data_IF_201969370871
#
_entry.id   IF_201969370871
#
_cell.length_a   1.000
_cell.length_b   1.000
_cell.length_c   1.000
_cell.angle_alpha   90.00
_cell.angle_beta   90.00
_cell.angle_gamma   90.00
#
_symmetry.space_group_name_H-M   'P 1'
#
loop_
_entity.id
_entity.type
_entity.pdbx_description
1 polymer ?
#
# COMPACT_ATOMS: atom_id res chain seq x y z
N UNK A 1 -6.37 -7.50 -22.57
CA UNK A 1 -6.59 -7.75 -20.92
C UNK A 1 -6.75 -8.70 -20.43
N UNK A 2 -5.73 -9.31 -19.62
CA UNK A 2 -5.95 -10.72 -18.86
C UNK A 2 -6.53 -10.87 -17.60
N UNK A 3 -7.83 -10.65 -18.11
CA UNK A 3 -8.82 -10.99 -16.59
C UNK A 3 -8.52 -12.25 -15.84
N UNK A 4 -8.47 -13.23 -16.32
CA UNK A 4 -7.99 -14.35 -15.80
C UNK A 4 -6.73 -14.95 -15.09
N UNK A 5 -5.80 -13.84 -15.57
CA UNK A 5 -4.63 -13.63 -15.10
C UNK A 5 -3.83 -14.56 -14.10
N UNK A 6 -3.43 -15.83 -13.48
CA UNK A 6 -3.40 -16.42 -12.21
C UNK A 6 -1.81 -16.15 -11.77
N UNK A 7 -1.45 -15.66 -13.06
CA UNK A 7 0.35 -15.98 -12.89
C UNK A 7 1.15 -14.47 -12.03
N UNK A 8 -0.08 -13.31 -11.41
CA UNK A 8 0.60 -12.23 -11.11
C UNK A 8 -0.56 -11.68 -9.35
N UNK A 9 0.25 -11.63 -8.60
CA UNK A 9 -0.76 -10.85 -7.55
C UNK A 9 -1.71 -9.44 -8.10
N UNK A 10 -1.50 -8.64 -8.99
CA UNK A 10 -1.73 -7.19 -9.42
C UNK A 10 -2.86 -6.58 -9.99
N UNK A 11 -3.56 -7.76 -9.93
CA UNK A 11 -5.58 -7.18 -10.37
C UNK A 11 -6.48 -6.38 -9.92
N UNK A 12 -5.51 -5.85 -8.37
CA UNK A 12 -6.14 -4.14 -7.92
C UNK A 12 -5.57 -3.50 -8.55
N UNK A 13 -4.57 -3.79 -8.59
CA UNK A 13 -3.46 -2.30 -9.59
C UNK A 13 -3.92 -2.24 -10.74
N UNK A 14 -3.69 -3.43 -11.69
CA UNK A 14 -4.29 -3.14 -12.94
C UNK A 14 -5.56 -3.15 -13.50
N UNK A 15 -6.51 -4.26 -13.16
CA UNK A 15 -7.85 -4.42 -13.54
C UNK A 15 -9.14 -3.48 -12.63
N UNK A 16 -8.61 -2.95 -11.59
CA UNK A 16 -9.71 -1.79 -10.72
C UNK A 16 -8.91 -0.72 -11.06
N UNK A 17 -7.72 -0.09 -11.55
CA UNK A 17 -7.26 0.90 -11.65
C UNK A 17 -8.20 1.15 -13.58
N UNK A 18 -8.05 0.42 -13.96
CA UNK A 18 -9.22 -0.03 -15.88
C UNK A 18 -10.21 -0.11 -15.36
N UNK A 19 -10.91 -0.94 -15.00
CA UNK A 19 -12.74 -1.23 -15.35
C UNK A 19 -12.47 -0.62 -14.18
N UNK A 20 -12.43 -0.47 -12.97
CA UNK A 20 -12.80 0.07 -11.69
C UNK A 20 -13.40 1.43 -11.80
N UNK A 21 -11.72 2.32 -12.01
CA UNK A 21 -11.89 3.57 -13.15
C UNK A 21 -13.10 3.39 -13.98
N UNK A 22 -13.39 2.86 -14.87
CA UNK A 22 -14.27 3.44 -16.29
C UNK A 22 -15.58 3.13 -16.05
N UNK A 23 -15.80 2.36 -14.51
CA UNK A 23 -16.99 1.58 -14.21
C UNK A 23 -17.66 3.78 -13.21
N UNK A 24 -16.54 3.48 -12.43
CA UNK A 24 -16.74 5.04 -11.39
C UNK A 24 -17.32 6.12 -12.53
N UNK A 25 -16.14 6.57 -13.98
CA UNK A 25 -16.64 7.30 -14.66
C UNK A 25 -18.11 7.24 -15.31
N UNK A 26 -18.72 6.12 -15.24
CA UNK A 26 -20.18 5.95 -15.58
C UNK A 26 -20.79 6.49 -14.95
N UNK A 27 -20.44 6.17 -13.56
CA UNK A 27 -21.49 6.18 -12.27
C UNK A 27 -21.55 7.83 -11.77
N UNK A 28 -20.19 8.43 -12.59
CA UNK A 28 -19.94 9.80 -12.04
C UNK A 28 -20.83 10.67 -13.45
N UNK A 29 -21.47 10.14 -14.53
CA UNK A 29 -21.84 10.67 -15.40
C UNK A 29 -20.96 11.41 -16.72
N UNK A 30 -19.52 11.10 -16.23
CA UNK A 30 -18.00 11.82 -16.96
C UNK A 30 -18.15 10.84 -17.96
N UNK A 31 -19.06 9.65 -19.10
CA UNK A 31 -18.35 9.04 -20.26
C UNK A 31 -19.94 8.55 -20.28
N UNK A 32 -20.40 7.90 -20.96
CA UNK A 32 -21.79 8.02 -21.37
C UNK A 32 -22.27 6.25 -21.33
N UNK A 33 -23.40 6.41 -20.23
CA UNK A 33 -23.87 5.03 -19.42
C UNK A 33 -24.41 4.08 -20.94
N UNK A 34 -23.15 2.78 -20.98
CA UNK A 34 -23.38 1.46 -21.80
C UNK A 34 -23.97 0.38 -20.90
N UNK A 35 -25.00 -0.35 -21.30
CA UNK A 35 -25.30 -1.41 -20.11
C UNK A 35 -24.38 -2.53 -20.16
N UNK A 36 -24.26 -2.69 -21.42
CA UNK A 36 -23.22 -3.83 -21.97
C UNK A 36 -21.54 -3.93 -21.44
N UNK A 37 -21.13 -2.47 -21.50
CA UNK A 37 -20.25 -2.03 -20.77
C UNK A 37 -20.18 -2.23 -19.87
N UNK A 38 -21.05 -1.52 -18.83
CA UNK A 38 -21.14 -1.84 -17.58
C UNK A 38 -21.44 -3.26 -17.16
N UNK A 39 -21.46 -3.97 -17.31
CA UNK A 39 -21.68 -5.54 -17.21
C UNK A 39 -20.52 -6.24 -17.53
N UNK A 40 -20.10 -5.63 -18.15
CA UNK A 40 -18.80 -6.25 -18.46
C UNK A 40 -17.75 -5.86 -17.35
N UNK A 41 -17.66 -4.29 -17.02
CA UNK A 41 -16.47 -3.89 -16.15
C UNK A 41 -16.66 -4.54 -14.85
N UNK A 42 -18.41 -4.69 -14.22
CA UNK A 42 -18.33 -5.27 -12.92
C UNK A 42 -18.45 -6.79 -13.12
N UNK A 43 -18.21 -7.72 -14.13
CA UNK A 43 -17.73 -8.68 -14.42
C UNK A 43 -16.32 -8.94 -14.31
N UNK A 44 -15.63 -8.50 -15.06
CA UNK A 44 -14.22 -7.92 -14.60
C UNK A 44 -13.69 -7.79 -13.42
N UNK A 45 -14.11 -6.51 -12.56
CA UNK A 45 -13.93 -6.58 -11.34
C UNK A 45 -14.35 -7.74 -10.54
N UNK A 46 -15.27 -8.48 -10.37
CA UNK A 46 -15.81 -10.25 -9.94
C UNK A 46 -14.58 -10.88 -10.31
N UNK A 47 -14.56 -11.71 -11.41
CA UNK A 47 -13.39 -12.19 -11.87
C UNK A 47 -11.85 -11.39 -11.24
N UNK A 48 -11.40 -10.59 -11.28
CA UNK A 48 -10.07 -10.14 -10.55
C UNK A 48 -10.51 -10.59 -8.78
N UNK A 49 -11.71 -10.10 -8.33
CA UNK A 49 -11.44 -10.38 -7.05
C UNK A 49 -11.38 -11.72 -6.50
N UNK A 50 -12.13 -12.88 -7.35
CA UNK A 50 -11.91 -14.21 -7.51
C UNK A 50 -10.45 -14.87 -7.87
N UNK A 51 -9.74 -14.18 -8.48
CA UNK A 51 -8.46 -15.10 -9.12
C UNK A 51 -7.60 -14.15 -8.49
N UNK A 52 -7.75 -13.54 -7.20
CA UNK A 52 -6.94 -12.91 -6.37
C UNK A 52 -7.04 -13.27 -5.07
N UNK A 53 -8.63 -13.96 -5.22
CA UNK A 53 -8.84 -14.66 -3.56
C UNK A 53 -8.31 -16.01 -3.78
N UNK A 54 -8.03 -16.61 -5.00
CA UNK A 54 -7.39 -17.80 -5.12
C UNK A 54 -5.84 -18.11 -5.01
N UNK A 55 -5.02 -16.95 -5.19
CA UNK A 55 -3.65 -16.50 -4.98
C UNK A 55 -3.41 -17.11 -3.46
N UNK A 56 -3.82 -17.74 -3.27
CA UNK A 56 -4.10 -17.89 -1.63
C UNK A 56 -3.02 -18.85 -0.74
N UNK A 57 -1.90 -18.37 0.37
CA UNK A 57 -1.04 -19.45 0.92
C UNK A 57 -1.44 -19.21 2.79
N UNK A 58 -1.79 -19.93 3.22
CA UNK A 58 -2.00 -20.20 4.60
C UNK A 58 -0.73 -19.83 5.33
N UNK A 59 -0.69 -18.95 6.52
CA UNK A 59 0.33 -19.21 7.82
C UNK A 59 -0.28 -20.15 8.85
N UNK A 60 0.96 -20.65 9.97
CA UNK A 60 0.83 -21.59 10.97
C UNK A 60 0.14 -21.00 12.32
N UNK A 61 -0.47 -19.70 11.98
CA UNK A 61 -1.21 -18.67 13.02
C UNK A 61 -2.57 -18.14 12.06
N UNK A 62 -2.62 -19.38 11.32
CA UNK A 62 -4.54 -19.03 10.65
C UNK A 62 -4.40 -17.74 9.95
N UNK A 63 -3.67 -16.75 9.64
CA UNK A 63 -3.80 -16.14 8.94
C UNK A 63 -3.46 -16.37 7.43
N UNK A 64 -3.20 -15.56 6.84
CA UNK A 64 -2.83 -15.95 5.09
C UNK A 64 -2.81 -14.75 4.44
N UNK A 65 -2.08 -14.63 3.25
CA UNK A 65 -2.06 -14.17 2.03
C UNK A 65 -2.12 -14.17 0.43
N UNK A 66 -2.28 -13.31 -0.03
CA UNK A 66 -2.01 -13.54 -1.62
C UNK A 66 -0.71 -13.61 -2.15
N UNK A 67 -0.20 -14.53 -2.63
CA UNK A 67 0.92 -14.83 -2.84
C UNK A 67 1.27 -14.26 -4.15
N UNK A 68 2.22 -13.76 -4.43
CA UNK A 68 3.73 -13.13 -5.48
C UNK A 68 3.76 -14.04 -6.28
N UNK A 69 4.17 -13.33 -7.45
CA UNK A 69 4.35 -13.95 -8.70
C UNK A 69 5.88 -14.85 -8.10
N UNK A 70 6.67 -14.90 -7.37
CA UNK A 70 7.82 -15.97 -7.03
C UNK A 70 7.13 -16.61 -5.89
N UNK A 71 5.65 -16.69 -6.21
CA UNK A 71 5.14 -18.38 -5.36
C UNK A 71 4.55 -18.41 -4.10
N UNK A 72 3.94 -19.27 -3.60
CA UNK A 72 3.31 -19.56 -2.43
C UNK A 72 3.80 -18.98 -1.39
N UNK A 73 5.21 -19.05 -0.93
CA UNK A 73 6.06 -18.80 -0.11
C UNK A 73 6.08 -17.48 0.19
N UNK A 74 5.85 -16.20 -0.67
CA UNK A 74 6.28 -15.20 -0.63
C UNK A 74 5.69 -13.87 -0.43
N UNK A 75 5.56 -13.88 0.76
CA UNK A 75 4.02 -12.35 0.95
C UNK A 75 5.07 -10.80 0.40
N UNK A 76 4.51 -10.32 -0.56
CA UNK A 76 5.37 -8.83 -0.82
C UNK A 76 4.89 -7.76 -0.02
N UNK A 77 5.30 -6.30 0.76
CA UNK A 77 4.56 -5.96 1.42
C UNK A 77 3.52 -4.83 0.07
N UNK A 78 3.82 -4.73 -0.64
CA UNK A 78 2.92 -3.82 -2.02
C UNK A 78 1.96 -4.69 -2.32
N UNK A 79 1.33 -6.05 -2.12
CA UNK A 79 0.49 -6.27 -2.33
C UNK A 79 -0.81 -6.10 -1.39
N UNK A 80 -0.74 -5.32 -0.77
CA UNK A 80 -2.11 -4.56 -0.39
C UNK A 80 -2.46 -3.92 -1.05
N UNK A 81 -1.84 -3.10 -1.97
CA UNK A 81 -2.94 -2.58 -2.50
C UNK A 81 -3.45 -3.45 -3.81
N UNK A 82 -3.33 -4.79 -3.81
CA UNK A 82 -4.26 -5.53 -4.68
C UNK A 82 -5.71 -6.00 -4.50
N UNK A 83 -5.14 -5.46 -2.67
CA UNK A 83 -6.86 -5.71 -1.68
C UNK A 83 -7.83 -5.15 -2.90
N UNK A 84 -7.62 -3.93 -3.17
CA UNK A 84 -9.16 -3.42 -3.96
C UNK A 84 -9.70 -4.01 -4.78
N UNK A 85 -9.01 -5.25 -5.47
CA UNK A 85 -9.89 -6.01 -6.49
C UNK A 85 -11.10 -6.99 -5.34
N UNK A 86 -10.10 -7.79 -4.42
CA UNK A 86 -11.23 -8.21 -2.84
C UNK A 86 -12.16 -7.18 -2.95
N UNK A 87 -11.47 -5.96 -2.07
CA UNK A 87 -12.81 -4.79 -1.66
C UNK A 87 -14.01 -4.95 -2.81
N UNK A 88 -13.82 -4.34 -3.81
CA UNK A 88 -14.81 -4.00 -4.74
C UNK A 88 -15.44 -5.56 -5.25
N UNK A 89 -14.82 -6.48 -5.53
CA UNK A 89 -15.36 -7.82 -5.55
C UNK A 89 -16.71 -8.37 -4.55
N UNK A 90 -16.29 -7.96 -3.34
CA UNK A 90 -17.22 -7.95 -2.19
C UNK A 90 -18.44 -7.06 -2.31
N UNK A 91 -18.34 -5.63 -2.54
CA UNK A 91 -19.61 -5.09 -2.39
C UNK A 91 -20.12 -4.84 -3.94
N UNK A 92 -19.44 -6.26 -4.90
CA UNK A 92 -20.24 -5.94 -6.32
C UNK A 92 -21.12 -7.83 -5.75
N UNK A 93 -21.42 -8.34 -4.46
CA UNK A 93 -21.78 -9.50 -3.91
C UNK A 93 -21.21 -10.90 -4.61
N UNK A 94 -19.72 -10.36 -4.72
CA UNK A 94 -19.04 -11.63 -5.27
C UNK A 94 -18.22 -12.61 -4.45
N UNK A 95 -18.26 -13.94 -4.40
CA UNK A 95 -17.59 -14.81 -3.85
C UNK A 95 -16.66 -15.83 -4.58
N UNK A 96 -15.34 -16.10 -4.19
CA UNK A 96 -14.80 -17.33 -4.61
C UNK A 96 -15.32 -18.80 -4.21
N UNK A 97 -15.65 -19.45 -5.28
CA UNK A 97 -16.63 -20.95 -4.96
C UNK A 97 -15.22 -21.47 -4.74
N UNK A 98 -14.73 -22.29 -3.81
CA UNK A 98 -13.79 -23.27 -3.58
C UNK A 98 -14.67 -24.69 -4.09
N UNK A 99 -13.37 -25.75 -3.94
CA UNK A 99 -14.02 -27.16 -4.45
C UNK A 99 -15.15 -27.82 -3.16
N UNK A 100 -16.22 -28.62 -3.82
CA UNK A 100 -17.66 -29.05 -2.90
C UNK A 100 -18.03 -27.65 -2.25
N UNK A 101 -18.15 -27.17 -3.69
CA UNK A 101 -19.16 -25.80 -3.32
C UNK A 101 -18.73 -24.70 -1.77
N UNK A 102 -17.91 -24.95 -1.61
CA UNK A 102 -17.51 -23.87 -0.05
C UNK A 102 -17.35 -22.57 -0.65
N UNK A 103 -17.93 -22.12 -0.47
CA UNK A 103 -17.75 -20.28 -0.37
C UNK A 103 -17.07 -19.17 0.27
N UNK A 104 -15.77 -18.46 -0.24
CA UNK A 104 -14.49 -18.22 0.20
C UNK A 104 -14.63 -16.57 0.24
N UNK A 105 -14.78 -16.06 1.44
CA UNK A 105 -15.62 -14.76 1.69
C UNK A 105 -14.48 -13.74 1.23
N UNK A 106 -14.36 -12.64 0.29
CA UNK A 106 -13.32 -11.96 -0.47
C UNK A 106 -12.93 -11.16 0.49
N UNK A 107 -14.23 -10.53 1.43
CA UNK A 107 -13.89 -9.51 2.54
C UNK A 107 -12.42 -10.50 3.44
N UNK A 108 -13.12 -11.74 4.00
CA UNK A 108 -12.01 -12.56 4.85
C UNK A 108 -10.54 -12.14 4.42
N UNK A 109 -10.50 -12.87 2.58
CA UNK A 109 -8.96 -12.80 2.51
C UNK A 109 -8.29 -11.27 2.26
N UNK A 110 -9.19 -10.37 2.04
CA UNK A 110 -8.42 -8.93 1.91
C UNK A 110 -8.71 -8.80 3.84
N UNK A 111 -9.00 -8.78 4.80
CA UNK A 111 -8.89 -8.51 6.63
C UNK A 111 -7.47 -9.68 6.85
N UNK A 112 -7.36 -10.91 6.74
CA UNK A 112 -6.43 -12.07 6.21
C UNK A 112 -5.28 -11.33 6.09
N UNK A 113 -5.21 -11.73 5.15
CA UNK A 113 -3.95 -10.44 3.86
C UNK A 113 -3.27 -9.32 4.42
N UNK A 114 -4.67 -7.96 5.01
CA UNK A 114 -3.91 -6.82 5.57
C UNK A 114 -3.33 -7.17 6.83
N UNK A 115 -3.55 -8.28 7.62
CA UNK A 115 -3.51 -8.41 9.11
C UNK A 115 -1.97 -8.89 8.78
N UNK A 116 -1.31 -9.96 8.10
CA UNK A 116 -0.59 -10.86 7.57
C UNK A 116 0.21 -9.46 7.16
N UNK A 117 0.17 -8.88 6.35
CA UNK A 117 0.95 -7.71 5.70
C UNK A 117 1.52 -6.66 6.70
N UNK A 118 0.74 -6.12 7.70
CA UNK A 118 1.22 -5.46 9.21
C UNK A 118 1.47 -6.48 9.96
N UNK A 119 1.26 -7.59 10.23
CA UNK A 119 2.52 -8.49 11.30
C UNK A 119 3.85 -9.14 10.53
N UNK A 120 3.95 -8.95 9.51
CA UNK A 120 5.10 -9.42 9.00
C UNK A 120 6.02 -8.92 8.02
N UNK A 121 5.87 -7.80 7.48
CA UNK A 121 6.19 -6.99 6.79
C UNK A 121 6.03 -5.24 7.28
N UNK A 122 5.54 -5.28 8.15
CA UNK A 122 6.00 -3.75 8.90
C UNK A 122 6.33 -4.05 10.36
N UNK A 123 7.18 -3.26 10.71
CA UNK A 123 7.92 -3.31 12.20
C UNK A 123 7.23 -1.86 13.07
N UNK A 124 7.28 -2.50 14.38
CA UNK A 124 6.45 -1.51 15.26
C UNK A 124 7.38 -1.07 16.48
N UNK A 125 8.59 -1.18 16.36
CA UNK A 125 9.48 -1.03 17.30
C UNK A 125 9.57 -1.82 18.71
N UNK A 126 8.82 -2.96 18.11
CA UNK A 126 8.46 -3.90 19.68
C UNK A 126 10.00 -5.40 19.71
N UNK A 127 10.88 -4.54 19.05
CA UNK A 127 11.69 -5.39 19.45
C UNK A 127 12.07 -6.68 18.75
N UNK A 128 11.57 -6.75 17.83
CA UNK A 128 11.32 -7.77 16.60
C UNK A 128 12.62 -9.11 16.09
N UNK A 129 13.20 -7.72 15.88
CA UNK A 129 15.30 -7.89 15.65
C UNK A 129 15.73 -6.54 16.13
N UNK A 130 17.16 -6.88 15.62
CA UNK A 130 17.94 -5.47 15.54
C UNK A 130 18.02 -4.26 14.52
N UNK A 131 16.99 -4.65 13.78
CA UNK A 131 16.31 -3.42 12.29
C UNK A 131 14.76 -2.99 12.81
N UNK A 132 14.38 -3.22 13.89
CA UNK A 132 12.68 -3.26 14.27
C UNK A 132 12.75 -1.24 14.60
N UNK A 133 12.81 -0.93 13.93
CA UNK A 133 12.09 0.50 13.83
C UNK A 133 10.75 0.79 13.16
N UNK A 134 10.38 1.73 14.35
CA UNK A 134 8.68 1.51 14.07
C UNK A 134 8.70 2.27 12.83
N UNK A 135 7.41 1.70 11.66
CA UNK A 135 7.11 1.77 10.35
C UNK A 135 8.51 1.53 9.01
N UNK A 136 9.19 1.01 10.00
CA UNK A 136 10.13 0.32 9.00
C UNK A 136 9.47 -0.73 7.71
N UNK A 137 9.19 -1.20 6.43
CA UNK A 137 8.67 -1.76 5.84
C UNK A 137 9.88 -2.74 5.00
N UNK A 138 9.35 -3.81 5.31
CA UNK A 138 10.50 -5.40 4.10
C UNK A 138 9.32 -5.78 3.64
N UNK A 139 10.43 -5.71 2.07
CA UNK A 139 9.66 -5.57 0.62
C UNK A 139 8.85 -7.67 1.03
N UNK A 140 9.51 -8.14 1.15
CA UNK A 140 9.19 -9.60 1.20
C UNK A 140 9.52 -10.30 2.85
N UNK A 141 8.44 -11.31 2.83
CA UNK A 141 8.43 -12.04 3.87
C UNK A 141 8.77 -13.36 3.11
N UNK A 142 9.33 -14.58 4.06
CA UNK A 142 9.43 -15.76 3.32
C UNK A 142 8.66 -16.46 4.56
N UNK A 143 7.83 -17.71 3.69
CA UNK A 143 7.16 -18.80 4.57
C UNK A 143 7.61 -19.87 4.27
N UNK A 144 7.57 -21.25 5.15
CA UNK A 144 7.79 -22.61 4.76
C UNK A 144 6.60 -23.10 3.73
N UNK A 145 6.02 -22.97 2.44
CA UNK A 145 4.78 -23.63 2.00
C UNK A 145 4.55 -25.04 2.65
N UNK A 146 5.20 -25.95 3.17
CA UNK A 146 4.54 -27.11 3.98
C UNK A 146 3.87 -26.68 5.52
N UNK A 147 4.26 -25.45 6.05
CA UNK A 147 3.85 -25.83 7.21
C UNK A 147 3.45 -24.16 7.64
N UNK A 148 3.34 -23.29 6.94
CA UNK A 148 2.88 -22.06 6.66
C UNK A 148 3.68 -20.92 8.07
N UNK A 149 5.22 -21.80 8.46
CA UNK A 149 6.12 -21.01 9.39
C UNK A 149 6.58 -20.09 8.64
N UNK A 150 6.24 -18.51 9.39
CA UNK A 150 7.42 -17.25 8.56
C UNK A 150 9.13 -17.97 8.88
N UNK A 151 10.15 -17.48 7.66
CA UNK A 151 10.89 -17.69 7.90
C UNK A 151 12.45 -16.58 8.21
N UNK A 152 12.27 -15.80 7.22
CA UNK A 152 12.46 -14.43 7.17
C UNK A 152 12.26 -13.30 6.28
N UNK A 153 12.76 -12.32 6.47
CA UNK A 153 12.79 -11.00 5.55
C UNK A 153 13.65 -11.49 4.63
N UNK A 154 13.09 -11.14 3.76
CA UNK A 154 13.95 -10.81 1.90
C UNK A 154 13.21 -9.87 1.29
N UNK A 155 14.40 -9.27 0.17
CA UNK A 155 13.57 -8.06 -0.92
C UNK A 155 14.14 -8.59 -1.97
N UNK A 156 13.47 -8.41 -2.88
CA UNK A 156 13.75 -8.54 -4.63
C UNK A 156 13.98 -7.41 -5.00
N UNK A 157 13.28 -6.28 -4.73
CA UNK A 157 13.40 -4.77 -5.60
C UNK A 157 14.28 -3.74 -4.62
N UNK A 158 14.24 -4.04 -3.54
CA UNK A 158 15.05 -3.15 -2.32
C UNK A 158 16.45 -3.72 -2.41
N UNK A 159 17.34 -2.78 -1.83
CA UNK A 159 18.84 -2.79 -1.32
C UNK A 159 18.93 -4.53 -0.21
N UNK A 160 18.32 -4.73 0.81
CA UNK A 160 18.84 -5.36 1.71
C UNK A 160 17.43 -6.00 2.24
N UNK A 161 17.15 -6.92 2.66
CA UNK A 161 15.87 -7.58 3.37
C UNK A 161 15.81 -6.73 5.06
N UNK A 162 17.17 -5.95 5.40
CA UNK A 162 17.14 -4.78 6.35
C UNK A 162 17.01 -3.67 6.36
N UNK A 163 17.07 -3.37 5.07
CA UNK A 163 16.27 -1.56 4.93
C UNK A 163 15.20 -1.82 4.29
N UNK A 164 14.49 -0.35 3.71
CA UNK A 164 13.61 0.14 3.01
C UNK A 164 13.43 0.52 1.78
N UNK A 165 13.10 -0.77 0.89
CA UNK A 165 12.57 0.24 -0.39
C UNK A 165 11.78 0.83 -0.44
N UNK A 166 11.72 2.28 -0.57
CA UNK A 166 10.87 3.10 -0.45
C UNK A 166 9.64 3.05 -1.41
N UNK A 167 9.37 2.45 -2.91
CA UNK A 167 8.21 2.41 -2.91
C UNK A 167 7.50 1.31 -2.47
N UNK A 168 8.27 0.49 -2.32
CA UNK A 168 7.12 -0.72 -1.47
C UNK A 168 6.85 -0.27 0.24
N UNK A 169 7.25 0.24 0.47
CA UNK A 169 7.05 1.56 1.83
C UNK A 169 5.93 2.01 1.50
N UNK A 170 6.08 3.06 0.24
CA UNK A 170 5.09 3.99 -0.70
C UNK A 170 3.68 2.96 -0.38
N UNK A 171 3.46 2.22 -1.21
CA UNK A 171 2.17 1.40 -1.48
C UNK A 171 1.88 0.75 -0.10
N UNK A 172 2.54 0.50 0.87
CA UNK A 172 1.85 0.14 2.35
C UNK A 172 1.19 1.41 2.76
N UNK A 173 2.22 2.72 2.86
CA UNK A 173 1.46 3.61 3.32
C UNK A 173 0.18 4.26 2.29
N UNK A 174 0.24 3.77 1.31
CA UNK A 174 -1.36 3.96 0.28
C UNK A 174 -2.31 3.01 0.42
N UNK A 175 -1.96 1.81 0.81
CA UNK A 175 -3.24 0.72 0.60
C UNK A 175 -4.00 0.49 2.15
N UNK A 176 -3.09 0.70 3.17
CA UNK A 176 -4.05 0.77 4.18
C UNK A 176 -4.95 2.22 4.14
N UNK A 177 -4.76 3.05 4.16
CA UNK A 177 -5.47 4.43 3.72
C UNK A 177 -6.80 4.11 2.85
N UNK A 178 -6.86 3.37 1.52
CA UNK A 178 -7.33 2.85 1.10
C UNK A 178 -8.54 1.72 1.61
N UNK A 179 -7.86 0.94 1.95
CA UNK A 179 -8.66 -0.18 2.88
C UNK A 179 -9.76 0.71 4.06
N UNK A 180 -9.21 2.23 4.81
CA UNK A 180 -9.77 2.78 5.71
C UNK A 180 -10.89 3.45 4.71
N UNK A 181 -11.24 3.83 3.90
CA UNK A 181 -11.71 4.36 3.42
C UNK A 181 -13.08 3.86 2.87
N UNK A 182 -12.74 2.26 2.86
CA UNK A 182 -13.41 1.24 2.18
C UNK A 182 -14.20 0.88 3.41
N UNK A 183 -13.74 0.66 4.27
CA UNK A 183 -14.54 0.37 5.47
C UNK A 183 -15.30 1.82 6.06
N UNK A 184 -15.01 2.72 5.74
CA UNK A 184 -16.14 3.81 5.92
C UNK A 184 -17.50 3.49 5.75
N UNK A 185 -17.90 2.51 4.71
CA UNK A 185 -19.32 2.04 3.68
C UNK A 185 -19.30 0.18 4.59
N UNK A 186 -18.54 -0.11 5.85
CA UNK A 186 -18.64 -1.39 6.06
C UNK A 186 -18.93 -1.17 7.41
N UNK A 187 -20.28 -2.24 8.27
CA UNK A 187 -20.53 -2.43 9.21
C UNK A 187 -20.05 -3.68 10.38
N UNK A 188 -20.29 -3.56 11.84
CA UNK A 188 -19.92 -4.49 12.51
C UNK A 188 -20.53 -6.12 12.13
N UNK A 189 -21.49 -6.35 11.64
CA UNK A 189 -22.05 -7.19 10.72
C UNK A 189 -21.16 -7.50 9.63
N UNK A 190 -20.95 -6.85 8.99
CA UNK A 190 -19.87 -7.69 7.61
C UNK A 190 -18.67 -8.41 8.30
N UNK A 191 -18.04 -7.61 9.22
CA UNK A 191 -17.16 -8.03 10.04
C UNK A 191 -16.96 -9.33 10.34
N UNK A 192 -18.34 -9.58 11.29
CA UNK A 192 -18.39 -10.97 12.16
C UNK A 192 -18.78 -11.95 11.02
N UNK A 193 -19.39 -11.45 9.85
CA UNK A 193 -20.16 -12.33 8.47
C UNK A 193 -18.60 -13.60 8.12
N UNK A 194 -17.55 -11.99 8.35
CA UNK A 194 -16.24 -12.60 7.47
C UNK A 194 -15.21 -13.96 8.02
N UNK A 195 -15.85 -14.52 9.40
CA UNK A 195 -15.23 -15.22 9.90
C UNK A 195 -13.93 -14.99 10.93
N UNK A 196 -13.13 -14.17 10.64
CA UNK A 196 -11.63 -13.59 10.76
C UNK A 196 -11.57 -13.48 12.13
N UNK A 197 -12.57 -13.05 12.77
CA UNK A 197 -11.75 -12.84 14.55
C UNK A 197 -11.15 -14.35 15.18
N UNK A 198 -11.58 -15.38 14.97
CA UNK A 198 -10.14 -16.14 15.65
C UNK A 198 -8.53 -16.21 15.19
N UNK A 199 -8.43 -15.43 13.87
CA UNK A 199 -7.68 -15.37 13.28
C UNK A 199 -6.38 -14.25 13.35
N UNK A 200 -7.49 -12.91 13.07
CA UNK A 200 -6.90 -11.32 13.75
C UNK A 200 -7.53 -10.91 14.86
N UNK A 201 -8.12 -11.41 15.95
CA UNK A 201 -8.62 -10.52 17.07
C UNK A 201 -10.08 -10.06 16.59
N UNK A 202 -10.24 -9.52 15.29
CA UNK A 202 -11.11 -8.79 14.26
C UNK A 202 -12.50 -9.28 14.58
N UNK A 203 -13.30 -8.25 15.90
CA UNK A 203 -14.88 -8.85 16.39
C UNK A 203 -15.76 -7.83 15.28
N UNK A 204 -15.29 -6.22 15.58
CA UNK A 204 -15.81 -5.39 15.17
C UNK A 204 -15.05 -4.22 14.18
N UNK A 205 -15.66 -3.79 13.53
CA UNK A 205 -15.03 -2.59 12.58
C UNK A 205 -13.91 -1.62 13.07
N UNK A 206 -14.40 -1.15 14.45
CA UNK A 206 -13.41 -0.36 15.09
C UNK A 206 -12.12 -1.21 15.62
N UNK A 207 -11.78 -2.42 15.60
CA UNK A 207 -11.00 -2.87 15.74
C UNK A 207 -9.82 -3.06 14.49
N UNK A 208 -10.55 -3.12 13.34
CA UNK A 208 -9.62 -3.18 12.00
C UNK A 208 -9.57 -1.80 11.73
N UNK A 209 -10.04 -0.62 11.76
CA UNK A 209 -10.05 0.52 11.84
C UNK A 209 -8.76 1.25 12.43
N UNK A 210 -9.01 0.65 13.64
CA UNK A 210 -7.66 0.82 14.75
C UNK A 210 -5.87 0.27 14.16
N UNK A 211 -6.27 -1.07 13.79
CA UNK A 211 -5.10 -2.08 13.36
C UNK A 211 -4.56 -1.09 12.12
N UNK A 212 -5.19 -0.77 11.22
CA UNK A 212 -4.98 0.15 9.81
C UNK A 212 -4.45 1.19 10.29
N UNK A 213 -5.30 2.22 11.22
CA UNK A 213 -4.46 3.48 11.47
C UNK A 213 -2.95 3.23 12.17
N UNK A 214 -2.64 2.54 12.82
CA UNK A 214 -1.73 1.94 13.56
C UNK A 214 -0.52 1.92 12.70
N UNK A 215 -0.96 0.47 11.27
CA UNK A 215 0.08 0.65 10.72
C UNK A 215 0.31 1.89 9.12
N UNK A 216 -1.10 2.34 9.12
CA UNK A 216 -0.62 4.08 8.40
C UNK A 216 0.34 4.94 9.03
N UNK A 217 -0.08 5.19 10.22
CA UNK A 217 0.80 5.92 10.85
C UNK A 217 2.20 6.03 10.91
N UNK A 218 2.64 4.66 11.66
CA UNK A 218 3.58 3.98 12.01
C UNK A 218 4.22 4.19 10.38
N UNK A 219 3.86 3.66 9.34
CA UNK A 219 4.40 3.73 7.95
C UNK A 219 4.72 5.42 7.74
N UNK A 220 3.88 6.02 7.56
CA UNK A 220 3.66 7.61 6.89
C UNK A 220 4.79 8.12 8.33
N UNK A 221 4.73 8.16 9.66
CA UNK A 221 5.93 8.64 10.38
C UNK A 221 7.32 8.41 10.13
N UNK A 222 7.71 6.93 9.08
CA UNK A 222 9.05 6.43 9.15
C UNK A 222 9.05 7.29 7.56
N UNK A 223 8.25 6.98 6.97
CA UNK A 223 8.61 7.67 5.56
C UNK A 223 8.75 9.11 5.44
N UNK A 224 8.08 9.97 6.66
CA UNK A 224 8.55 11.48 6.66
C UNK A 224 9.69 11.55 7.39
N UNK A 225 10.22 10.97 8.15
CA UNK A 225 11.80 10.36 8.98
C UNK A 225 12.77 10.49 8.09
N UNK A 226 12.94 10.00 6.72
CA UNK A 226 13.30 9.02 6.11
C UNK A 226 13.25 9.83 4.46
N UNK A 227 12.57 10.65 4.35
CA UNK A 227 12.72 11.53 2.93
C UNK A 227 12.96 12.44 2.87
N UNK A 228 13.83 13.30 2.01
CA UNK A 228 13.86 14.71 1.78
C UNK A 228 12.74 15.19 1.64
N UNK A 229 13.33 16.71 2.37
CA UNK A 229 12.08 17.86 2.17
C UNK A 229 11.13 18.17 1.43
N UNK A 230 11.19 17.94 0.31
CA UNK A 230 10.65 17.99 -0.58
C UNK A 230 9.50 16.67 -0.93
N UNK A 231 9.55 15.64 -0.44
CA UNK A 231 8.86 14.66 -0.05
C UNK A 231 8.86 13.65 -1.31
N UNK A 232 10.11 13.97 -2.27
CA UNK A 232 10.59 12.48 -2.81
C UNK A 232 11.78 11.69 -2.23
N UNK A 233 11.52 10.20 -2.38
CA UNK A 233 12.94 9.37 -1.68
C UNK A 233 13.30 8.82 -2.23
N UNK A 234 14.76 8.62 -1.92
CA UNK A 234 16.04 8.10 -2.66
C UNK A 234 14.87 6.59 -2.84
N UNK A 235 15.71 5.69 -3.59
CA UNK A 235 14.94 4.24 -4.16
C UNK A 235 15.15 3.09 -2.68
N UNK A 236 16.00 3.52 -1.62
CA UNK A 236 16.12 2.46 -0.82
C UNK A 236 16.71 3.42 0.35
N UNK A 237 16.52 3.66 1.81
CA UNK A 237 16.57 4.23 2.81
C UNK A 237 18.45 3.25 3.32
N UNK A 238 18.64 2.52 2.94
CA UNK A 238 19.53 1.38 2.81
C UNK A 238 20.94 1.63 2.00
N UNK A 239 20.28 2.36 1.14
CA UNK A 239 21.29 2.24 -0.52
C UNK A 239 23.05 2.86 0.28
N UNK A 240 23.63 1.81 -0.34
CA UNK A 240 24.82 2.49 0.15
C UNK A 240 25.58 3.94 0.27
N UNK A 241 25.04 4.70 -1.27
CA UNK A 241 25.59 5.81 -2.04
C UNK A 241 24.69 6.56 -0.98
N UNK A 242 24.24 6.84 0.07
CA UNK A 242 23.66 8.01 0.57
C UNK A 242 24.51 8.26 1.57
N UNK A 243 25.16 7.39 2.45
CA UNK A 243 26.88 7.57 2.88
C UNK A 243 27.16 9.10 2.55
N UNK A 244 27.30 9.04 0.82
CA UNK A 244 28.22 10.34 0.35
C UNK A 244 26.74 11.88 0.24
N UNK A 245 25.65 11.09 0.81
CA UNK A 245 24.87 12.39 0.75
C UNK A 245 24.44 12.59 2.05
N UNK A 246 25.00 13.36 2.60
CA UNK A 246 25.05 13.97 3.94
C UNK A 246 23.83 14.42 4.18
N UNK A 247 23.26 14.53 5.03
CA UNK A 247 21.70 15.12 5.60
C UNK A 247 20.50 14.98 4.84
N UNK A 248 20.74 13.70 4.02
CA UNK A 248 19.81 13.94 2.84
C UNK A 248 18.08 14.12 3.30
N UNK A 249 17.82 13.69 4.34
CA UNK A 249 16.36 13.91 4.84
C UNK A 249 16.33 15.26 5.16
N UNK A 250 17.29 16.26 5.52
CA UNK A 250 17.03 17.78 6.01
C UNK A 250 17.38 18.67 4.95
N UNK A 251 17.11 18.29 3.49
CA UNK A 251 17.48 19.19 2.19
C UNK A 251 16.30 18.08 1.30
N UNK A 252 16.02 19.61 0.00
CA UNK A 252 15.53 18.69 -0.81
C UNK A 252 16.29 17.60 -1.30
N UNK A 253 15.45 16.37 -2.35
CA UNK A 253 16.13 15.56 -2.96
C UNK A 253 17.34 16.41 -4.42
N UNK A 254 17.86 15.29 -4.56
CA UNK A 254 18.79 16.11 -5.79
C UNK A 254 19.12 14.40 -6.95
N UNK A 255 17.93 14.90 -7.83
CA UNK A 255 17.90 13.45 -8.87
C UNK A 255 19.11 13.35 -9.41
N UNK A 256 19.79 14.43 -9.59
CA UNK A 256 21.00 14.39 -10.55
C UNK A 256 22.66 14.31 -9.77
N UNK A 257 22.71 13.52 -8.44
CA UNK A 257 23.49 13.52 -7.76
C UNK A 257 24.33 12.32 -8.40
N UNK A 258 25.75 11.72 -8.05
CA UNK A 258 26.18 10.81 -8.74
C UNK A 258 26.10 9.66 -7.82
N UNK A 259 25.56 9.24 -6.73
CA UNK A 259 25.81 8.19 -5.84
C UNK A 259 24.24 7.33 -5.95
N UNK A 260 23.17 7.91 -5.64
CA UNK A 260 22.29 7.24 -5.95
C UNK A 260 20.59 7.73 -6.07
N UNK A 261 19.66 6.95 -7.09
CA UNK A 261 18.97 7.60 -7.87
C UNK A 261 18.09 7.91 -6.79
N UNK A 262 16.58 9.17 -7.12
CA UNK A 262 15.42 9.10 -6.43
C UNK A 262 14.47 8.07 -6.57
N UNK A 263 13.28 8.39 -6.53
CA UNK A 263 12.39 6.95 -6.59
C UNK A 263 10.85 8.16 -6.83
N UNK A 264 11.01 8.94 -7.73
CA UNK A 264 9.70 9.82 -8.10
C UNK A 264 8.82 9.15 -8.10
N UNK A 265 8.29 7.81 -8.19
CA UNK A 265 7.03 7.10 -8.70
C UNK A 265 6.74 6.72 -7.19
N UNK A 266 8.03 6.01 -5.97
CA UNK A 266 7.89 6.45 -4.66
C UNK A 266 7.01 7.65 -4.10
N UNK A 267 7.85 8.62 -4.71
CA UNK A 267 7.18 10.06 -4.36
C UNK A 267 5.69 10.00 -4.24
N UNK A 268 5.46 9.81 -5.62
CA UNK A 268 3.77 9.90 -6.16
C UNK A 268 3.41 8.88 -5.58
N UNK A 269 3.35 8.05 -5.30
CA UNK A 269 2.26 6.74 -4.28
C UNK A 269 2.60 7.52 -3.05
N UNK A 270 3.38 7.67 -2.28
CA UNK A 270 3.26 8.36 -1.00
C UNK A 270 2.75 9.20 -0.99
N UNK A 271 2.42 10.31 -1.79
CA UNK A 271 1.79 11.96 -1.86
C UNK A 271 0.31 10.99 -1.63
N UNK A 272 -0.60 10.40 -2.56
CA UNK A 272 -1.64 9.42 -2.35
C UNK A 272 -1.68 8.94 -1.50
N UNK A 273 -1.10 8.16 -0.46
CA UNK A 273 -1.22 7.64 0.43
C UNK A 273 -1.00 8.89 2.26
N UNK A 274 -0.25 9.81 1.99
CA UNK A 274 -0.58 10.74 2.84
C UNK A 274 -1.62 11.42 2.53
N UNK A 275 -2.19 11.93 1.21
CA UNK A 275 -3.33 12.53 1.20
C UNK A 275 -4.66 12.15 1.89
N UNK A 276 -4.57 11.00 1.81
CA UNK A 276 -6.12 9.80 1.65
C UNK A 276 -5.72 9.95 3.03
N UNK A 277 -4.66 9.23 3.99
CA UNK A 277 -4.41 8.92 5.41
C UNK A 277 -5.07 10.79 6.32
N UNK A 278 -4.60 11.69 5.65
CA UNK A 278 -4.74 13.06 6.49
C UNK A 278 -5.86 13.08 6.34
N UNK A 279 -6.67 13.44 4.96
CA UNK A 279 -8.22 13.27 4.82
C UNK A 279 -8.99 12.49 6.07
N UNK A 280 -8.74 10.81 5.76
CA UNK A 280 -9.41 9.81 6.96
C UNK A 280 -8.90 10.48 8.38
N UNK A 281 -8.18 11.28 9.00
CA UNK A 281 -8.05 11.30 10.08
C UNK A 281 -8.97 12.47 10.61
N UNK A 282 -8.68 13.69 9.67
CA UNK A 282 -9.48 14.71 9.86
C UNK A 282 -11.09 14.41 9.94
N UNK A 283 -11.33 13.66 9.14
CA UNK A 283 -13.20 12.51 9.51
C UNK A 283 -13.54 11.91 10.46
N UNK A 284 -11.62 11.56 10.75
CA UNK A 284 -11.72 10.70 12.30
C UNK A 284 -12.49 11.41 13.44
N UNK A 285 -11.35 12.81 13.41
CA UNK A 285 -11.26 13.55 14.66
C UNK A 285 -12.91 14.05 14.54
N UNK A 286 -13.71 14.45 13.70
CA UNK A 286 -14.72 14.54 13.29
C UNK A 286 -16.16 13.87 13.96
N UNK A 287 -15.54 12.41 13.56
CA UNK A 287 -16.96 11.61 14.07
C UNK A 287 -16.68 11.69 15.23
N UNK A 288 -15.28 11.44 16.55
CA UNK A 288 -15.27 11.20 17.52
C UNK A 288 -15.60 12.49 18.46
N UNK A 289 -15.57 13.58 17.49
CA UNK A 289 -15.94 14.55 18.52
C UNK A 289 -17.72 14.85 18.15
N UNK A 290 -18.18 13.93 17.35
CA UNK A 290 -19.85 14.56 17.07
C UNK A 290 -20.78 13.08 17.83
N UNK A 291 -19.77 11.91 18.27
CA UNK A 291 -20.75 10.24 18.78
C UNK A 291 -20.07 10.78 19.99
N UNK A 292 -19.29 11.09 20.45
CA UNK A 292 -18.85 11.12 22.25
C UNK A 292 -18.88 9.75 22.57
N UNK A 293 -18.47 9.38 21.92
CA UNK A 293 -18.11 7.23 22.18
C UNK A 293 -16.88 7.58 22.61
N UNK A 294 -16.80 6.78 23.69
CA UNK A 294 -15.64 6.24 25.15
C UNK A 294 -14.41 6.28 24.23
N UNK A 295 -12.90 7.04 24.17
CA UNK A 295 -11.93 7.15 23.98
C UNK A 295 -10.96 5.75 23.90
N UNK A 296 -11.45 5.02 24.98
CA UNK A 296 -11.12 3.80 25.33
C UNK A 296 -10.77 2.08 24.26
N UNK A 297 -12.25 2.55 23.52
CA UNK A 297 -11.89 1.07 22.77
C UNK A 297 -11.01 1.05 21.45
N UNK A 298 -11.27 2.37 20.95
CA UNK A 298 -11.03 2.59 19.33
C UNK A 298 -9.51 3.11 19.16
N UNK A 299 -8.71 3.31 20.24
CA UNK A 299 -7.17 4.05 20.48
C UNK A 299 -6.35 2.96 19.78
N UNK A 300 -5.50 3.21 18.89
CA UNK A 300 -4.06 2.36 18.58
C UNK A 300 -2.89 2.88 19.57
N UNK A 301 -2.01 2.01 19.21
CA UNK A 301 -0.59 2.75 20.01
C UNK A 301 -0.32 3.50 19.39
N UNK A 302 0.43 4.63 20.36
CA UNK A 302 0.48 5.83 20.04
C UNK A 302 -0.04 6.79 19.50
N UNK A 303 -1.45 6.45 19.22
CA UNK A 303 -2.52 7.50 19.15
C UNK A 303 -2.14 8.82 19.78
N UNK A 304 -2.55 10.20 18.98
CA UNK A 304 -3.07 11.19 19.99
C UNK A 304 -4.29 11.30 20.65
N UNK A 305 -3.86 11.98 22.13
CA UNK A 305 -4.81 11.72 23.16
C UNK A 305 -6.04 12.64 23.34
N UNK A 306 -5.93 13.74 21.88
CA UNK A 306 -7.28 14.34 21.19
C UNK A 306 -7.55 14.46 20.29
N UNK A 307 -8.90 15.17 19.84
CA UNK A 307 -9.53 14.73 18.54
C UNK A 307 -8.70 15.99 18.02
N UNK A 308 -8.21 16.91 18.41
CA UNK A 308 -7.43 18.11 17.80
C UNK A 308 -5.83 17.62 17.64
N UNK A 309 -5.47 16.86 18.05
CA UNK A 309 -4.24 15.99 17.68
C UNK A 309 -4.37 15.18 16.70
N UNK A 310 -5.88 14.80 16.75
CA UNK A 310 -5.74 13.53 16.06
C UNK A 310 -6.03 14.39 14.52
N UNK A 311 -6.29 16.02 14.26
CA UNK A 311 -7.04 16.55 13.27
C UNK A 311 -5.66 17.02 12.82
N UNK A 312 -4.85 17.37 13.65
CA UNK A 312 -3.54 17.94 13.63
C UNK A 312 -2.51 17.05 12.69
N UNK A 313 -2.57 15.97 13.75
CA UNK A 313 -1.65 14.86 12.86
C UNK A 313 -2.30 15.00 11.10
N UNK A 314 -3.21 14.57 11.10
CA UNK A 314 -4.18 14.64 9.30
C UNK A 314 -3.54 16.25 8.91
N UNK A 315 -3.62 16.82 9.28
CA UNK A 315 -2.93 18.32 8.42
C UNK A 315 -1.58 17.49 8.22
N UNK A 316 -0.96 17.23 9.16
CA UNK A 316 0.31 17.39 9.13
C UNK A 316 1.14 16.18 7.90
N UNK A 317 -0.02 15.05 7.74
CA UNK A 317 0.20 13.87 6.51
C UNK A 317 -0.36 14.23 5.69
N UNK A 318 -1.39 15.29 5.59
CA UNK A 318 -1.86 15.84 4.12
C UNK A 318 -0.90 17.01 3.80
N UNK A 319 -0.83 17.94 4.71
CA UNK A 319 0.38 19.03 3.90
C UNK A 319 1.65 18.34 2.82
N UNK A 320 2.32 17.02 4.14
CA UNK A 320 3.26 16.38 3.32
C UNK A 320 3.35 15.79 2.19
N UNK A 321 1.52 15.48 1.93
CA UNK A 321 1.38 14.79 0.48
C UNK A 321 1.34 15.34 -0.41
N UNK A 322 0.63 17.16 -0.23
CA UNK A 322 0.35 18.42 -0.99
C UNK A 322 1.79 18.68 -1.24
N UNK A 323 2.78 18.67 -0.72
CA UNK A 323 3.63 19.49 -0.82
C UNK A 323 4.78 18.00 -2.00
N UNK A 324 4.50 17.37 -1.62
CA UNK A 324 5.57 15.65 -2.56
C UNK A 324 4.87 15.63 -3.97
N UNK A 325 3.41 15.70 -4.22
CA UNK A 325 2.78 16.19 -5.33
C UNK A 325 3.12 17.49 -6.21
N UNK A 326 3.20 18.72 -4.85
CA UNK A 326 3.53 19.76 -5.81
C UNK A 326 4.93 19.28 -6.66
N UNK A 327 5.84 19.31 -5.76
CA UNK A 327 7.43 18.95 -6.47
C UNK A 327 7.41 18.01 -7.49
N UNK A 328 6.25 17.16 -7.55
CA UNK A 328 6.15 15.86 -8.83
C UNK A 328 6.00 16.85 -10.16
N UNK A 329 5.26 18.10 -10.35
CA UNK A 329 4.46 18.55 -10.77
C UNK A 329 5.45 20.04 -11.53
N UNK A 330 6.34 19.64 -11.20
CA UNK A 330 7.50 20.84 -11.07
C UNK A 330 8.86 19.96 -12.16
N UNK A 331 9.37 20.85 -12.79
CA UNK A 331 11.18 20.36 -13.19
C UNK A 331 11.67 19.92 -12.07
N UNK A 332 12.35 19.03 -11.95
CA UNK A 332 13.04 17.87 -13.07
C UNK A 332 12.08 16.88 -13.18
N UNK A 333 10.95 16.50 -12.51
CA UNK A 333 10.23 15.53 -12.61
C UNK A 333 8.97 15.53 -12.83
N UNK A 334 8.05 16.33 -13.84
CA UNK A 334 7.46 16.51 -15.09
C UNK A 334 8.37 16.59 -16.27
N UNK A 335 7.91 15.69 -16.47
CA UNK A 335 8.49 15.50 -18.58
C UNK A 335 7.76 17.48 -18.84
N UNK A 336 8.24 18.41 -19.53
CA UNK A 336 8.00 19.05 -20.40
C UNK A 336 8.20 19.32 -21.94
N UNK A 337 9.01 18.22 -22.11
CA UNK A 337 9.31 17.56 -24.02
C UNK A 337 8.17 16.34 -24.68
N UNK A 338 9.13 16.11 -25.45
CA UNK A 338 8.33 15.21 -26.53
C UNK A 338 8.19 13.51 -25.86
N UNK A 339 8.95 13.71 -24.69
CA UNK A 339 8.88 11.94 -23.79
C UNK A 339 7.18 11.60 -23.82
N UNK A 340 6.84 10.49 -24.18
CA UNK A 340 5.77 9.90 -23.82
C UNK A 340 5.76 9.40 -21.96
N UNK A 341 6.55 9.09 -21.36
CA UNK A 341 6.51 9.49 -19.68
C UNK A 341 6.56 10.45 -19.29
N UNK A 342 5.60 10.39 -18.57
CA UNK A 342 4.97 12.36 -17.50
C UNK A 342 5.90 12.07 -17.06
N UNK A 343 5.96 11.05 -15.83
CA UNK A 343 7.17 11.49 -14.50
C UNK A 343 8.31 10.95 -14.86
N UNK A 344 9.71 11.63 -14.66
CA UNK A 344 10.82 11.57 -14.43
C UNK A 344 11.52 10.81 -12.96
N UNK A 345 12.53 10.38 -13.48
CA UNK A 345 13.48 9.71 -11.84
C UNK A 345 12.65 8.78 -11.28
N UNK A 346 12.04 7.87 -11.85
CA UNK A 346 11.61 6.41 -11.27
C UNK A 346 12.60 5.71 -11.48
N UNK A 347 12.43 4.53 -10.41
CA UNK A 347 13.20 3.22 -10.17
C UNK A 347 12.57 2.23 -10.70
N UNK A 348 12.68 1.35 -11.46
CA UNK A 348 12.05 0.46 -11.42
C UNK A 348 12.56 -0.80 -10.84
N UNK A 349 13.71 -1.18 -11.01
CA UNK A 349 14.57 -2.72 -10.61
C UNK A 349 15.70 -2.27 -10.02
N UNK A 350 16.62 -1.42 -9.34
CA UNK A 350 18.12 -1.47 -9.22
C UNK A 350 18.79 -2.64 -8.92
N UNK A 351 18.51 -3.53 -8.33
CA UNK A 351 19.17 -4.65 -8.43
C UNK A 351 19.24 -5.70 -9.46
N UNK A 352 18.57 -5.40 -10.46
CA UNK A 352 18.72 -6.00 -11.66
C UNK A 352 19.66 -4.98 -12.82
N UNK A 353 19.32 -3.94 -12.35
CA UNK A 353 19.95 -3.11 -13.77
C UNK A 353 19.24 -2.05 -14.54
N UNK A 354 18.22 -2.76 -13.56
CA UNK A 354 16.59 -1.69 -15.01
C UNK A 354 16.19 -0.45 -14.61
N UNK A 355 16.89 -0.02 -13.73
CA UNK A 355 16.75 1.52 -13.40
C UNK A 355 17.55 2.59 -14.63
N UNK A 356 18.22 1.51 -15.41
CA UNK A 356 19.61 2.24 -16.88
C UNK A 356 18.83 2.93 -17.62
N UNK A 357 18.70 4.73 -17.63
CA UNK A 357 18.63 5.15 -18.76
C UNK A 357 19.91 5.72 -19.04
N UNK A 358 20.23 5.18 -20.49
CA UNK A 358 21.63 5.78 -21.20
C UNK A 358 21.81 7.06 -21.26
N UNK A 359 22.37 7.77 -20.81
CA UNK A 359 23.08 9.21 -20.40
C UNK A 359 24.56 8.77 -20.68
N UNK A 360 25.18 10.05 -21.34
CA UNK A 360 26.93 9.82 -21.55
C UNK A 360 27.58 10.02 -20.28
N UNK A 361 26.86 10.15 -19.31
CA UNK A 361 27.69 9.81 -17.79
C UNK A 361 27.65 8.63 -17.22
N UNK A 362 26.79 7.86 -17.62
CA UNK A 362 26.48 6.57 -17.42
C UNK A 362 26.20 6.18 -15.68
N UNK A 363 25.95 7.58 -14.89
CA UNK A 363 25.11 7.19 -13.95
C UNK A 363 23.48 7.58 -14.03
N UNK A 364 22.89 6.14 -13.29
CA UNK A 364 22.04 5.82 -13.41
C UNK A 364 21.17 7.38 -12.95
N UNK A 365 19.86 7.50 -13.83
CA UNK A 365 19.01 8.89 -13.22
C UNK A 365 17.63 8.41 -13.36
N UNK A 366 17.31 6.72 -13.35
CA UNK A 366 16.25 6.43 -13.00
C UNK A 366 15.34 6.50 -14.17
N UNK A 367 14.38 5.79 -14.62
CA UNK A 367 13.37 5.64 -15.45
C UNK A 367 12.16 7.03 -15.74
N UNK A 368 11.62 7.58 -16.83
CA UNK A 368 9.99 7.52 -16.87
C UNK A 368 8.88 6.85 -17.01
N UNK A 369 8.02 7.32 -15.94
CA UNK A 369 6.51 6.46 -15.98
C UNK A 369 5.68 7.13 -16.65
#
# INVERSE_FOLDING_TARGET
THLSHVGVHDHGFNNVSTYGNLLRLMQEGRIEENQWERSFYELALKVSGAIQAARWTETADNLGFVHTFNGPHSLFADTIRSMRALAVGYQLGHVLMGEQDRRISLMARLLLHAEATAKYNVYFGAGRDSYDIRGRVVHESIFNVNNGVYRCPSTQQGYSPFSTWTRGLSWVLSGYPEQLEWLESRTDADIAESGVAEATGFETKGEVERRFLETACATADFHLATTPTDGVPYWDTGAPGLEQLAEYANRPADPFNEHEPVDSSAGAISAQGLLRLGRYLRRHAERLATTGVARNADHWPDQPGTEDEIRALGERYYAAGLKAADTLFDEPYLSSGDHQGILLHSVYHRPNGWDYTPDATGVPRGESC
#
